data_IF_473412960282
#
_entry.id   IF_473412960282
#
_cell.length_a   1.000
_cell.length_b   1.000
_cell.length_c   1.000
_cell.angle_alpha   90.00
_cell.angle_beta   90.00
_cell.angle_gamma   90.00
#
_symmetry.space_group_name_H-M   'P 1'
#
loop_
_entity.id
_entity.type
_entity.pdbx_description
1 polymer ?
#
# COMPACT_ATOMS: atom_id res chain seq x y z
N UNK A 1 -13.74 6.03 0.22
CA UNK A 1 -12.51 5.52 1.23
C UNK A 1 -11.98 4.02 0.76
N UNK A 2 -10.98 3.96 1.58
CA UNK A 2 -9.95 2.67 1.16
C UNK A 2 -9.29 2.11 2.47
N UNK A 3 -9.30 0.68 2.15
CA UNK A 3 -8.77 -0.11 3.53
C UNK A 3 -7.63 0.21 4.14
N UNK A 4 -7.35 0.24 4.68
CA UNK A 4 -6.25 0.93 6.17
C UNK A 4 -5.97 0.40 7.19
N UNK A 5 -6.41 -0.85 7.81
CA UNK A 5 -6.50 -1.55 8.84
C UNK A 5 -5.54 -2.64 8.46
N UNK A 6 -5.21 -3.45 9.16
CA UNK A 6 -4.49 -4.70 9.27
C UNK A 6 -3.98 -5.20 7.67
N UNK A 7 -3.40 -4.39 6.79
CA UNK A 7 -3.06 -4.40 5.59
C UNK A 7 -2.08 -5.33 5.57
N UNK A 8 -1.93 -6.11 5.12
CA UNK A 8 -0.35 -6.82 4.73
C UNK A 8 0.23 -6.35 3.90
N UNK A 9 1.39 -5.92 4.17
CA UNK A 9 2.43 -5.44 3.20
C UNK A 9 3.66 -5.44 3.15
N UNK A 10 4.60 -5.39 1.91
CA UNK A 10 6.02 -5.52 2.26
C UNK A 10 7.11 -4.92 3.16
N UNK A 11 7.97 -5.92 4.08
CA UNK A 11 8.47 -5.28 4.93
C UNK A 11 10.08 -5.53 5.25
N UNK A 12 11.00 -4.61 6.04
CA UNK A 12 12.09 -5.19 6.27
C UNK A 12 12.52 -6.54 6.53
N UNK A 13 13.08 -7.57 5.98
CA UNK A 13 13.20 -8.94 6.71
C UNK A 13 13.85 -9.26 7.55
N UNK A 14 14.81 -8.39 8.24
CA UNK A 14 15.58 -8.76 9.08
C UNK A 14 15.15 -7.88 10.53
N UNK A 15 13.76 -7.47 10.16
CA UNK A 15 13.35 -6.36 11.33
C UNK A 15 12.33 -7.26 12.01
N UNK A 16 12.19 -6.85 13.19
CA UNK A 16 11.53 -7.73 14.00
C UNK A 16 9.76 -7.62 13.86
N UNK A 17 8.74 -8.46 13.36
CA UNK A 17 7.39 -8.21 13.03
C UNK A 17 6.52 -8.57 14.09
N UNK A 18 6.81 -10.14 15.09
CA UNK A 18 6.53 -10.03 16.56
C UNK A 18 6.93 -10.76 17.28
N UNK A 19 6.61 -11.49 18.02
CA UNK A 19 7.25 -12.29 19.47
C UNK A 19 6.17 -13.20 19.99
N UNK A 20 6.97 -14.40 19.86
CA UNK A 20 6.51 -15.30 20.76
C UNK A 20 6.96 -15.79 22.14
N UNK A 21 6.47 -15.78 23.19
CA UNK A 21 7.09 -15.66 24.35
C UNK A 21 8.04 -14.35 24.83
N UNK A 22 8.90 -14.64 25.11
CA UNK A 22 10.19 -13.68 25.93
C UNK A 22 11.04 -13.68 24.80
N UNK A 23 11.28 -14.59 24.15
CA UNK A 23 13.09 -14.48 23.61
C UNK A 23 12.88 -14.82 22.21
N UNK A 24 11.76 -15.13 21.99
CA UNK A 24 11.64 -15.73 20.28
C UNK A 24 10.81 -14.22 19.51
N UNK A 25 11.81 -14.02 18.77
CA UNK A 25 11.14 -12.76 17.62
C UNK A 25 11.12 -13.23 16.29
N UNK A 26 10.11 -12.79 16.02
CA UNK A 26 9.66 -13.47 14.61
C UNK A 26 9.62 -12.05 13.18
N UNK A 27 10.50 -11.98 12.12
CA UNK A 27 10.74 -11.59 11.08
C UNK A 27 10.14 -11.79 9.78
N UNK A 28 9.84 -11.18 8.89
CA UNK A 28 9.21 -12.03 7.61
C UNK A 28 9.07 -10.85 6.86
N UNK A 29 9.51 -10.59 5.54
CA UNK A 29 9.36 -10.34 4.26
C UNK A 29 7.89 -9.50 4.39
N UNK A 30 6.86 -9.44 4.53
CA UNK A 30 5.47 -8.34 5.03
C UNK A 30 4.85 -8.99 6.51
N UNK A 31 4.67 -7.65 7.09
CA UNK A 31 4.08 -7.42 7.86
C UNK A 31 2.63 -6.76 7.54
N UNK A 32 1.73 -7.14 8.34
CA UNK A 32 0.11 -7.66 8.98
C UNK A 32 -0.14 -6.70 9.52
N UNK A 33 0.74 -5.78 10.70
CA UNK A 33 -0.42 -5.13 11.78
C UNK A 33 -0.30 -3.63 11.46
N UNK A 34 0.17 -3.08 10.47
CA UNK A 34 0.28 -1.98 10.08
C UNK A 34 -1.11 -1.27 9.87
N UNK A 35 -1.95 -0.20 10.68
CA UNK A 35 -3.29 0.40 10.21
C UNK A 35 -2.75 1.55 10.57
N UNK A 36 -3.45 2.40 9.87
CA UNK A 36 -3.21 4.13 9.06
C UNK A 36 -4.19 4.37 8.37
N UNK A 37 -4.27 6.01 8.14
CA UNK A 37 -4.29 6.56 6.05
C UNK A 37 -3.10 6.25 5.70
N UNK A 38 -1.96 6.30 6.12
CA UNK A 38 -0.78 6.01 4.91
C UNK A 38 -1.13 4.45 4.69
N UNK A 39 -1.61 3.54 4.85
CA UNK A 39 -1.89 2.35 4.19
C UNK A 39 -3.20 2.66 3.62
N UNK A 40 -4.31 3.24 3.07
CA UNK A 40 -5.37 3.83 2.68
C UNK A 40 -4.93 4.60 1.34
N UNK A 41 -4.21 5.53 1.43
CA UNK A 41 -3.56 6.11 0.28
C UNK A 41 -3.17 5.35 -1.15
N UNK A 42 -2.12 4.20 -0.64
CA UNK A 42 -1.17 3.51 -2.15
C UNK A 42 -2.88 3.27 -2.73
N UNK A 43 -3.61 2.38 -1.62
CA UNK A 43 -4.95 1.99 -2.50
C UNK A 43 -5.18 2.82 -3.16
N UNK A 44 -5.76 3.97 -2.68
CA UNK A 44 -6.75 4.89 -3.99
C UNK A 44 -5.78 5.71 -5.02
N UNK A 45 -4.41 5.87 -4.38
CA UNK A 45 -3.63 6.01 -5.49
C UNK A 45 -3.28 4.96 -6.56
N UNK A 46 -2.90 3.90 -6.25
CA UNK A 46 -3.31 2.72 -6.97
C UNK A 46 -4.84 2.80 -8.22
N UNK A 47 -5.39 2.85 -7.53
CA UNK A 47 -6.87 2.81 -8.29
C UNK A 47 -7.02 4.49 -9.12
N UNK A 48 -6.42 5.67 -9.18
CA UNK A 48 -6.25 6.32 -9.60
C UNK A 48 -5.16 6.24 -10.75
N UNK A 49 -4.07 5.35 -10.49
CA UNK A 49 -3.39 5.26 -11.36
C UNK A 49 -3.56 4.29 -12.96
N UNK A 50 -4.76 3.09 -12.34
CA UNK A 50 -5.27 2.53 -13.60
C UNK A 50 -6.40 2.77 -14.14
N UNK A 51 -6.97 3.69 -13.60
CA UNK A 51 -8.44 4.99 -14.12
C UNK A 51 -7.29 5.76 -15.22
N UNK A 52 -6.07 6.36 -14.48
CA UNK A 52 -5.38 6.82 -15.74
C UNK A 52 -5.10 6.21 -16.80
N UNK A 53 -4.11 4.83 -16.73
CA UNK A 53 -3.80 4.26 -17.86
C UNK A 53 -5.08 3.67 -18.47
N UNK A 54 -5.90 3.32 -18.00
CA UNK A 54 -7.11 3.17 -18.93
C UNK A 54 -7.68 4.38 -19.74
N UNK A 55 -7.56 5.84 -19.42
CA UNK A 55 -8.01 7.08 -19.71
C UNK A 55 -6.51 7.73 -20.95
N UNK A 56 -5.19 7.96 -20.36
CA UNK A 56 -5.07 7.96 -20.69
C UNK A 56 -4.01 7.61 -22.56
N UNK A 57 -4.57 5.97 -22.73
CA UNK A 57 -4.42 5.61 -23.79
C UNK A 57 -5.52 6.37 -24.96
N UNK A 58 -6.47 6.91 -24.67
CA UNK A 58 -7.51 7.61 -25.21
C UNK A 58 -7.34 9.20 -24.96
N UNK A 59 -6.05 9.97 -25.58
CA UNK A 59 -6.04 11.41 -26.23
C UNK A 59 -5.27 12.28 -24.87
N UNK A 60 -4.33 12.67 -25.07
CA UNK A 60 -3.34 13.23 -24.44
C UNK A 60 -3.66 14.97 -23.83
N UNK A 61 -5.15 15.18 -24.18
CA UNK A 61 -5.40 16.07 -23.94
C UNK A 61 -6.11 16.00 -22.53
N UNK A 62 -6.74 14.52 -22.32
CA UNK A 62 -6.97 14.57 -20.95
C UNK A 62 -5.99 14.32 -19.40
N UNK A 63 -4.66 14.49 -19.89
CA UNK A 63 -3.41 14.40 -19.03
C UNK A 63 -3.06 15.78 -18.51
N UNK A 64 -3.97 17.15 -19.46
CA UNK A 64 -3.38 18.84 -18.95
C UNK A 64 -4.80 19.28 -18.03
N UNK A 65 -5.95 18.48 -17.99
CA UNK A 65 -7.02 19.09 -17.05
C UNK A 65 -6.45 18.31 -15.36
N UNK A 66 -5.76 17.81 -14.92
CA UNK A 66 -5.68 17.29 -13.73
C UNK A 66 -4.74 17.84 -12.93
N UNK A 67 -3.80 19.00 -13.95
CA UNK A 67 -3.38 20.25 -13.19
C UNK A 67 -4.09 21.41 -12.79
#
# INVERSE_FOLDING_TARGET
>A
MAPGSLVLAAWIPNDTVGQIGQNVFLSNEYHMVVSGTSMATPHVSGVVALLKSKSASADPGVERSWY
#
